data_IF_080707767472
#
_entry.id   IF_080707767472
#
_cell.length_a   1.000
_cell.length_b   1.000
_cell.length_c   1.000
_cell.angle_alpha   90.00
_cell.angle_beta   90.00
_cell.angle_gamma   90.00
#
_symmetry.space_group_name_H-M   'P 1'
#
loop_
_entity.id
_entity.type
_entity.pdbx_description
1 polymer ?
#
# COMPACT_ATOMS: atom_id res chain seq x y z
N UNK A 1 11.99 9.79 2.15
CA UNK A 1 11.60 8.98 0.98
C UNK A 1 11.69 9.03 0.23
N UNK A 2 12.47 8.39 -1.09
CA UNK A 2 12.83 8.61 -1.43
C UNK A 2 11.98 8.42 -2.86
N UNK A 3 11.29 9.43 -3.99
CA UNK A 3 10.19 9.46 -5.16
C UNK A 3 9.94 8.47 -5.64
N UNK A 4 11.07 6.97 -6.15
CA UNK A 4 11.05 6.11 -6.91
C UNK A 4 10.19 4.62 -5.47
N UNK A 5 11.02 4.95 -4.60
CA UNK A 5 9.86 4.24 -3.25
C UNK A 5 8.51 4.61 -2.78
N UNK A 6 8.13 5.69 -3.11
CA UNK A 6 6.46 5.79 -3.50
C UNK A 6 5.80 5.13 -4.34
N UNK A 7 6.55 5.54 -5.44
CA UNK A 7 6.10 5.05 -6.90
C UNK A 7 6.02 3.41 -6.90
N UNK A 8 6.62 2.88 -6.18
CA UNK A 8 6.99 1.28 -6.28
C UNK A 8 5.88 0.71 -5.34
N UNK A 9 5.61 1.38 -3.94
CA UNK A 9 4.21 1.41 -3.53
C UNK A 9 3.01 1.76 -3.73
N UNK A 10 3.20 2.51 -4.72
CA UNK A 10 1.50 2.97 -5.33
C UNK A 10 0.85 1.68 -6.42
N UNK A 11 2.45 1.13 -7.03
CA UNK A 11 2.42 0.17 -8.14
C UNK A 11 1.82 -0.81 -7.75
N UNK A 12 2.30 -1.52 -6.21
CA UNK A 12 1.93 -2.58 -5.81
C UNK A 12 0.83 -2.40 -5.33
N UNK A 13 0.72 -1.36 -4.37
CA UNK A 13 -0.99 -0.70 -3.90
C UNK A 13 -1.73 -1.06 -5.18
N UNK A 14 -1.72 -0.84 -6.20
CA UNK A 14 -2.91 -1.07 -7.56
C UNK A 14 -2.99 -2.29 -7.74
N UNK A 15 -1.74 -3.10 -8.17
CA UNK A 15 -1.62 -4.52 -8.13
C UNK A 15 -2.10 -5.24 -7.45
N UNK A 16 -2.30 -4.93 -6.06
CA UNK A 16 -2.96 -5.68 -4.96
C UNK A 16 -4.70 -5.81 -4.96
N UNK A 17 -4.58 -4.42 -5.23
CA UNK A 17 -6.47 -4.25 -5.74
C UNK A 17 -6.80 -5.32 -6.36
N UNK A 18 -6.46 -5.10 -7.67
CA UNK A 18 -6.64 -5.45 -9.03
C UNK A 18 -6.60 -7.28 -8.66
N UNK A 19 -6.39 -7.83 -7.76
CA UNK A 19 -5.81 -9.20 -7.44
C UNK A 19 -6.86 -9.87 -7.25
N UNK A 20 -8.08 -9.30 -6.19
CA UNK A 20 -8.76 -10.05 -4.95
C UNK A 20 -9.42 -11.07 -5.91
N UNK A 21 -9.77 -11.65 -7.22
CA UNK A 21 -10.28 -12.87 -7.34
C UNK A 21 -9.59 -13.79 -7.76
N UNK A 22 -7.99 -13.40 -7.95
CA UNK A 22 -6.77 -14.46 -7.72
C UNK A 22 -6.64 -14.79 -6.37
N UNK A 23 -6.85 -14.04 -5.14
CA UNK A 23 -7.19 -14.60 -3.94
C UNK A 23 -7.92 -15.56 -3.13
N UNK A 24 -9.03 -15.04 -3.58
CA UNK A 24 -10.10 -16.02 -4.00
C UNK A 24 -9.76 -17.34 -4.85
N UNK A 25 -9.69 -17.20 -5.86
CA UNK A 25 -9.68 -18.62 -6.58
C UNK A 25 -8.47 -19.65 -6.01
N UNK A 26 -7.70 -19.05 -5.52
CA UNK A 26 -6.11 -19.99 -4.80
C UNK A 26 -6.68 -20.07 -2.73
N UNK A 27 -7.67 -19.99 -2.76
CA UNK A 27 -8.30 -19.79 -1.41
C UNK A 27 -7.32 -19.36 -0.43
N UNK A 28 -6.75 -18.06 -0.71
CA UNK A 28 -5.98 -17.69 0.11
C UNK A 28 -6.73 -16.25 0.80
N UNK A 29 -6.10 -15.73 1.95
CA UNK A 29 -6.66 -13.92 2.38
C UNK A 29 -6.27 -13.26 1.68
N UNK A 30 -7.34 -12.27 0.84
CA UNK A 30 -6.94 -11.31 0.84
C UNK A 30 -6.28 -10.30 1.43
N UNK A 31 -5.10 -10.43 2.09
CA UNK A 31 -4.71 -9.22 2.82
C UNK A 31 -3.13 -8.45 2.60
N UNK A 32 -2.82 -7.59 2.22
CA UNK A 32 -1.07 -7.32 2.31
C UNK A 32 -0.67 -6.08 3.25
N UNK A 33 0.07 -6.14 3.82
CA UNK A 33 1.05 -5.86 4.70
C UNK A 33 2.14 -5.05 4.50
N UNK A 34 2.25 -4.01 5.06
CA UNK A 34 3.36 -2.34 4.79
C UNK A 34 4.47 -2.43 5.97
N UNK A 35 5.75 -2.33 5.56
CA UNK A 35 6.68 -1.80 6.80
C UNK A 35 7.40 -0.79 6.29
N UNK A 36 7.00 0.47 6.55
CA UNK A 36 7.22 2.17 6.43
C UNK A 36 8.53 2.31 7.73
N UNK A 37 10.04 2.16 7.72
CA UNK A 37 10.83 2.66 8.46
C UNK A 37 11.94 3.25 7.84
N UNK A 38 12.56 3.93 9.11
CA UNK A 38 13.55 4.98 9.01
C UNK A 38 13.30 6.39 10.12
N UNK A 39 14.48 7.37 9.64
CA UNK A 39 14.11 8.59 11.07
C UNK A 39 13.11 9.15 11.17
N UNK A 40 12.79 9.56 12.37
CA UNK A 40 11.45 10.49 12.75
C UNK A 40 11.28 11.87 11.74
N UNK A 41 10.49 11.95 11.34
CA UNK A 41 10.39 13.28 10.36
C UNK A 41 10.08 13.16 9.40
N UNK A 42 10.36 11.85 8.63
CA UNK A 42 10.61 11.63 7.18
C UNK A 42 9.28 11.19 6.48
N UNK A 43 7.56 11.83 7.52
CA UNK A 43 7.15 12.04 6.31
C UNK A 43 6.02 10.17 6.26
N UNK A 44 6.46 9.11 7.39
CA UNK A 44 5.47 7.76 7.14
C UNK A 44 4.48 8.01 7.41
N UNK A 45 4.00 8.78 8.47
CA UNK A 45 2.61 8.80 8.84
C UNK A 45 1.47 9.46 7.93
N UNK A 46 2.52 10.50 6.93
CA UNK A 46 1.84 11.08 6.48
C UNK A 46 1.01 10.70 5.11
N UNK A 47 2.33 9.94 4.54
CA UNK A 47 2.01 8.81 3.76
C UNK A 47 1.01 7.57 3.59
N UNK A 48 0.67 7.51 4.97
CA UNK A 48 -1.10 6.28 5.30
C UNK A 48 -1.72 6.87 5.25
N UNK A 49 -1.62 8.43 5.62
CA UNK A 49 -2.93 9.20 5.74
C UNK A 49 -3.36 8.84 4.20
N UNK A 50 -2.07 9.48 3.07
CA UNK A 50 -2.46 10.05 1.79
C UNK A 50 -2.89 8.70 1.06
N UNK A 51 -2.39 7.54 1.24
CA UNK A 51 -2.44 6.46 0.77
C UNK A 51 -4.19 5.65 1.19
N UNK A 52 -4.49 6.14 2.27
CA UNK A 52 -6.06 5.88 2.89
C UNK A 52 -6.89 6.76 2.33
N UNK A 53 -6.90 8.07 1.87
CA UNK A 53 -7.35 8.65 1.07
C UNK A 53 -7.45 8.28 -0.28
N UNK A 54 -6.67 7.86 -0.95
CA UNK A 54 -5.82 7.21 -2.26
C UNK A 54 -6.79 6.18 -2.61
N UNK A 55 -7.00 5.10 -1.55
CA UNK A 55 -7.55 4.11 -1.90
C UNK A 55 -9.12 4.02 -1.86
N UNK A 56 -9.87 5.43 -0.97
CA UNK A 56 -10.99 5.72 -1.10
C UNK A 56 -11.45 4.91 0.32
N UNK A 57 -10.67 3.86 1.30
CA UNK A 57 -11.52 3.58 2.27
C UNK A 57 -12.04 4.85 3.08
N UNK A 58 -13.30 4.98 2.95
CA UNK A 58 -14.13 5.46 4.22
C UNK A 58 -14.45 4.61 4.94
#
# INVERSE_FOLDING_TARGET
MEPEQKEALKEDLVRFLSRKEFYKRVGRAWKRGYLLYGPPGTGKSSLVAAMANYLKFD
#
